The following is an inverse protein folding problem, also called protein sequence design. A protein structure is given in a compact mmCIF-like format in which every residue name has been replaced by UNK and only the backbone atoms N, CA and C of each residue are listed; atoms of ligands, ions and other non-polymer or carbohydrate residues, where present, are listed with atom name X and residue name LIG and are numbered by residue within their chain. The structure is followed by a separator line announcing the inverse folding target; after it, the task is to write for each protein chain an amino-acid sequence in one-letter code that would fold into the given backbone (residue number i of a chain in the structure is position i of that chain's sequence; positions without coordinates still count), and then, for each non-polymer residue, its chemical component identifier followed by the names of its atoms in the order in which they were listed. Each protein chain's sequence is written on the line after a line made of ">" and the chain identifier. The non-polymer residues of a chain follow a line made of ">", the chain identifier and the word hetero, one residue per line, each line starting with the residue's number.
data_IF_999492633277
#
_entry.id   IF_999492633277
#
_cell.length_a   1.000
_cell.length_b   1.000
_cell.length_c   1.000
_cell.angle_alpha   90.00
_cell.angle_beta   90.00
_cell.angle_gamma   90.00
#
_symmetry.space_group_name_H-M   'P 1'
#
loop_
_entity.id
_entity.type
_entity.pdbx_description
1 polymer ?
#
# COMPACT_ATOMS: atom_id res chain seq x y z
N UNK A 1 36.91 -84.07 -56.69
CA UNK A 1 35.79 -83.32 -56.30
C UNK A 1 35.13 -82.60 -57.63
N UNK A 2 33.94 -83.03 -57.94
CA UNK A 2 33.31 -82.88 -59.45
C UNK A 2 31.96 -81.98 -59.09
N UNK A 3 31.63 -81.38 -59.96
CA UNK A 3 30.54 -80.72 -60.52
C UNK A 3 29.41 -80.22 -59.61
N UNK A 4 28.77 -79.28 -60.36
CA UNK A 4 27.68 -78.60 -61.03
C UNK A 4 26.16 -78.38 -59.97
N UNK A 5 26.00 -77.04 -60.43
CA UNK A 5 24.12 -77.08 -60.80
C UNK A 5 23.11 -76.10 -60.28
N UNK A 6 23.05 -74.92 -60.40
CA UNK A 6 21.18 -74.95 -60.80
C UNK A 6 19.70 -75.02 -59.85
N UNK A 7 19.30 -74.06 -59.88
CA UNK A 7 18.56 -73.30 -59.38
C UNK A 7 17.33 -74.31 -58.12
N UNK A 8 15.90 -72.98 -58.42
CA UNK A 8 15.09 -73.08 -57.72
C UNK A 8 14.49 -72.23 -56.18
N UNK A 9 13.44 -71.27 -56.78
CA UNK A 9 12.78 -70.77 -55.38
C UNK A 9 11.55 -71.53 -54.79
N UNK A 10 10.77 -70.93 -54.22
CA UNK A 10 10.28 -69.42 -54.08
C UNK A 10 9.52 -69.80 -52.41
N UNK A 11 8.80 -68.36 -51.95
CA UNK A 11 8.05 -68.05 -50.92
C UNK A 11 8.58 -67.91 -49.28
N UNK A 12 8.32 -67.42 -48.32
CA UNK A 12 7.02 -65.61 -48.35
C UNK A 12 7.60 -65.15 -47.40
N UNK A 13 6.84 -64.06 -47.14
CA UNK A 13 6.86 -63.15 -45.96
C UNK A 13 6.46 -61.49 -45.83
N UNK A 14 5.54 -61.07 -46.23
CA UNK A 14 4.91 -59.71 -45.57
C UNK A 14 5.19 -58.36 -45.94
N UNK A 15 4.10 -57.34 -46.43
CA UNK A 15 4.58 -56.46 -46.51
C UNK A 15 4.13 -55.43 -45.48
N UNK A 16 4.54 -54.21 -45.62
CA UNK A 16 3.67 -52.61 -45.06
C UNK A 16 3.27 -53.11 -43.37
N UNK A 17 3.88 -52.13 -42.34
CA UNK A 17 2.98 -50.92 -42.27
C UNK A 17 4.29 -50.03 -41.29
N UNK A 18 4.33 -48.81 -41.70
CA UNK A 18 5.00 -48.11 -40.57
C UNK A 18 3.66 -47.62 -39.48
N UNK A 19 4.29 -47.76 -38.25
CA UNK A 19 3.38 -48.04 -37.02
C UNK A 19 3.42 -46.26 -36.41
N UNK A 20 4.10 -45.65 -37.37
CA UNK A 20 3.46 -44.09 -36.93
C UNK A 20 2.26 -43.25 -37.25
N UNK A 21 1.42 -44.31 -37.84
CA UNK A 21 -0.01 -43.53 -38.31
C UNK A 21 -1.40 -43.59 -37.05
N UNK A 22 -0.57 -44.58 -35.77
CA UNK A 22 -1.76 -45.01 -35.20
C UNK A 22 -1.68 -43.97 -33.20
N UNK A 23 -1.49 -43.32 -33.66
CA UNK A 23 -2.03 -42.06 -32.42
C UNK A 23 -2.04 -40.98 -32.49
N UNK A 24 -3.67 -40.37 -33.14
CA UNK A 24 -4.19 -39.41 -33.91
C UNK A 24 -4.10 -38.02 -32.78
N UNK A 25 -3.72 -37.06 -33.34
CA UNK A 25 -3.37 -36.03 -32.84
C UNK A 25 -2.98 -34.93 -34.20
N UNK A 26 -4.46 -34.62 -34.66
CA UNK A 26 -4.52 -33.38 -35.24
C UNK A 26 -3.81 -32.00 -34.68
N UNK A 27 -3.08 -31.62 -35.77
CA UNK A 27 -3.17 -30.09 -35.79
C UNK A 27 -3.54 -29.46 -34.26
N UNK A 28 -2.58 -28.71 -33.41
CA UNK A 28 -2.56 -27.36 -33.06
C UNK A 28 -1.62 -26.76 -33.02
N UNK A 29 -2.35 -25.17 -34.29
CA UNK A 29 -1.45 -24.40 -34.66
C UNK A 29 -0.74 -23.79 -33.76
N UNK A 30 0.70 -23.76 -33.56
CA UNK A 30 1.33 -22.51 -32.52
C UNK A 30 0.93 -21.09 -32.68
N UNK A 31 -0.66 -21.22 -32.04
CA UNK A 31 -0.94 -19.55 -31.73
C UNK A 31 -0.31 -19.24 -30.79
N UNK A 32 0.24 -17.77 -30.47
CA UNK A 32 0.57 -17.20 -29.56
C UNK A 32 2.15 -16.79 -29.63
N UNK A 33 2.72 -16.04 -30.42
CA UNK A 33 3.37 -15.31 -30.60
C UNK A 33 4.41 -15.10 -28.97
N UNK A 34 5.70 -16.12 -28.75
CA UNK A 34 6.52 -15.81 -27.73
C UNK A 34 6.60 -14.50 -26.59
N UNK A 35 6.12 -14.54 -25.54
CA UNK A 35 6.37 -12.97 -24.94
C UNK A 35 7.47 -12.75 -25.11
N UNK A 36 8.20 -11.40 -24.91
CA UNK A 36 9.48 -10.60 -25.15
C UNK A 36 10.01 -11.60 -23.49
N UNK A 37 11.45 -12.40 -24.10
CA UNK A 37 11.90 -12.85 -22.76
C UNK A 37 12.18 -12.56 -21.25
N UNK A 38 12.13 -10.64 -21.50
CA UNK A 38 12.59 -10.00 -20.01
C UNK A 38 11.38 -10.35 -18.94
N UNK A 39 9.97 -10.58 -19.53
CA UNK A 39 8.44 -10.86 -18.85
C UNK A 39 9.09 -12.00 -18.06
N UNK A 40 9.29 -13.25 -18.53
CA UNK A 40 9.67 -14.51 -17.49
C UNK A 40 10.77 -14.27 -16.69
N UNK A 41 11.94 -13.53 -17.57
CA UNK A 41 12.84 -13.23 -15.71
C UNK A 41 11.76 -12.72 -14.50
N UNK A 42 11.42 -11.84 -14.52
CA UNK A 42 10.69 -11.30 -13.49
C UNK A 42 9.55 -11.99 -13.08
N UNK A 43 8.42 -13.03 -13.33
CA UNK A 43 7.41 -13.62 -12.69
C UNK A 43 8.49 -15.09 -12.26
N UNK A 44 9.51 -15.42 -13.19
CA UNK A 44 10.26 -16.77 -12.61
C UNK A 44 11.09 -16.36 -11.10
N UNK A 45 11.47 -15.00 -11.14
CA UNK A 45 12.30 -14.61 -9.73
C UNK A 45 10.66 -14.34 -8.66
N UNK A 46 10.03 -14.21 -8.93
CA UNK A 46 8.86 -14.14 -7.79
C UNK A 46 8.14 -15.29 -7.88
N UNK A 47 7.81 -16.35 -8.81
CA UNK A 47 6.88 -17.27 -9.16
C UNK A 47 6.54 -18.31 -7.59
N UNK A 48 7.38 -18.48 -6.79
CA UNK A 48 7.20 -19.15 -5.68
C UNK A 48 6.05 -18.40 -4.45
N UNK A 49 5.97 -16.40 -4.34
CA UNK A 49 5.63 -15.35 -3.60
C UNK A 49 4.28 -15.08 -4.50
N UNK A 50 4.21 -15.43 -5.89
CA UNK A 50 2.85 -15.26 -6.45
C UNK A 50 2.01 -16.50 -6.30
N UNK A 51 2.54 -17.80 -6.50
CA UNK A 51 1.82 -19.20 -6.00
C UNK A 51 1.35 -19.10 -4.34
N UNK A 52 2.36 -18.66 -3.84
CA UNK A 52 1.82 -18.37 -1.86
C UNK A 52 0.72 -17.81 -2.04
N UNK A 53 0.45 -16.67 -3.00
CA UNK A 53 -0.48 -15.97 -2.36
C UNK A 53 -0.53 -14.72 -2.71
N UNK A 54 1.11 -13.71 -2.72
CA UNK A 54 1.46 -12.67 -2.90
C UNK A 54 0.33 -11.97 -3.90
N UNK A 55 0.25 -10.72 -3.64
CA UNK A 55 -0.57 -10.10 -4.92
C UNK A 55 0.21 -9.20 -5.71
N UNK A 56 0.84 -9.54 -6.81
CA UNK A 56 2.20 -8.61 -7.46
C UNK A 56 1.07 -7.81 -8.56
N UNK A 57 1.61 -6.80 -9.37
CA UNK A 57 1.47 -5.93 -10.34
C UNK A 57 2.34 -5.22 -10.69
N UNK A 58 2.16 -5.08 -12.30
CA UNK A 58 3.23 -4.11 -12.88
C UNK A 58 3.44 -2.39 -12.61
N UNK A 59 4.69 -2.30 -12.55
CA UNK A 59 5.25 -0.80 -12.29
C UNK A 59 5.45 -0.07 -13.55
N UNK A 60 5.09 0.94 -13.63
CA UNK A 60 5.21 2.32 -14.69
C UNK A 60 6.94 1.85 -15.33
N UNK A 61 7.66 1.72 -16.19
CA UNK A 61 8.53 1.77 -16.84
C UNK A 61 9.36 2.53 -16.39
N UNK A 62 10.95 2.81 -15.61
CA UNK A 62 11.55 3.67 -15.14
C UNK A 62 10.74 4.06 -13.96
N UNK A 63 9.64 3.52 -13.21
CA UNK A 63 9.22 4.90 -12.16
C UNK A 63 9.22 3.62 -10.89
N UNK A 64 8.23 3.50 -9.83
CA UNK A 64 8.13 2.97 -8.56
C UNK A 64 6.73 2.85 -8.82
N UNK A 65 5.86 4.16 -9.29
CA UNK A 65 4.23 3.73 -9.36
C UNK A 65 3.90 2.27 -10.20
N UNK A 66 2.14 2.20 -9.49
CA UNK A 66 1.59 1.29 -9.93
C UNK A 66 1.10 1.62 -11.96
N UNK A 67 1.30 0.90 -12.42
CA UNK A 67 0.74 1.15 -13.82
C UNK A 67 -0.85 1.42 -14.28
N UNK A 68 -1.59 0.86 -13.71
CA UNK A 68 -2.53 1.04 -13.20
C UNK A 68 -3.13 1.96 -12.51
N UNK A 69 -4.35 2.10 -12.83
CA UNK A 69 -5.05 3.72 -11.56
C UNK A 69 -5.87 2.86 -10.33
N UNK A 70 -6.19 1.34 -10.82
CA UNK A 70 -7.20 0.53 -9.94
C UNK A 70 -6.40 -0.21 -9.35
N UNK A 71 -4.80 -0.54 -9.26
CA UNK A 71 -4.14 -0.97 -8.95
C UNK A 71 -4.19 -1.88 -7.67
N UNK A 72 -5.01 -1.23 -6.74
CA UNK A 72 -5.15 -1.65 -5.49
C UNK A 72 -7.07 -2.52 -5.26
N UNK A 73 -7.31 -2.07 -5.98
CA UNK A 73 -8.63 -2.88 -6.33
C UNK A 73 -8.81 -3.70 -6.87
N UNK A 74 -7.82 -4.40 -8.18
CA UNK A 74 -7.94 -5.66 -8.81
C UNK A 74 -7.60 -6.63 -8.01
N UNK A 75 -8.54 -7.65 -8.65
CA UNK A 75 -8.18 -8.93 -7.89
C UNK A 75 -6.87 -9.68 -7.77
N UNK A 76 -6.46 -10.93 -7.02
CA UNK A 76 -5.22 -11.51 -7.65
C UNK A 76 -4.69 -11.20 -8.97
N UNK A 77 -3.89 -11.21 -9.26
CA UNK A 77 -3.66 -12.28 -10.93
C UNK A 77 -2.55 -13.44 -11.06
N UNK A 78 -3.19 -14.22 -11.46
CA UNK A 78 -2.53 -15.29 -11.39
C UNK A 78 -1.13 -15.33 -13.03
N UNK A 79 -0.20 -16.35 -12.73
CA UNK A 79 1.21 -15.76 -13.44
C UNK A 79 0.79 -15.67 -14.81
N UNK A 80 -0.27 -16.71 -15.39
CA UNK A 80 -0.53 -16.43 -17.01
C UNK A 80 -1.30 -14.61 -17.40
N UNK A 81 -2.08 -14.34 -16.14
CA UNK A 81 -2.63 -12.96 -16.60
C UNK A 81 -1.31 -11.96 -16.46
N UNK A 82 -0.60 -12.36 -15.44
CA UNK A 82 0.79 -10.93 -15.67
C UNK A 82 1.37 -11.24 -16.41
N UNK A 83 1.81 -12.61 -16.79
CA UNK A 83 2.30 -12.63 -17.89
C UNK A 83 1.94 -11.90 -19.36
N UNK A 84 0.61 -11.92 -19.61
CA UNK A 84 -0.20 -11.50 -20.78
C UNK A 84 -0.58 -10.16 -20.83
N UNK A 85 0.00 -9.37 -19.74
CA UNK A 85 -0.36 -8.09 -19.21
C UNK A 85 0.84 -6.67 -19.32
N UNK A 86 1.91 -7.78 -19.39
CA UNK A 86 3.34 -6.70 -19.52
C UNK A 86 3.37 -5.88 -20.70
N UNK A 87 4.57 -4.92 -20.05
CA UNK A 87 4.45 -3.86 -21.10
C UNK A 87 6.35 -4.11 -21.26
N UNK A 88 6.52 -4.03 -22.13
CA UNK A 88 8.63 -3.82 -22.30
C UNK A 88 8.98 -2.31 -21.37
N UNK A 89 9.74 -3.02 -20.39
CA UNK A 89 10.08 -2.09 -19.37
C UNK A 89 9.78 -2.05 -18.17
N UNK A 90 8.58 -2.46 -17.77
CA UNK A 90 7.86 -2.62 -16.64
C UNK A 90 8.89 -3.15 -15.40
N UNK A 91 8.64 -2.63 -14.86
CA UNK A 91 8.88 -3.19 -13.34
C UNK A 91 8.07 -3.87 -12.62
N UNK A 92 8.28 -4.67 -11.46
CA UNK A 92 7.21 -5.85 -10.95
C UNK A 92 7.20 -4.69 -8.98
N UNK A 93 6.31 -4.62 -8.82
CA UNK A 93 5.52 -4.27 -7.35
C UNK A 93 4.91 -5.59 -6.89
N UNK A 94 4.48 -5.49 -5.43
CA UNK A 94 3.42 -6.26 -4.38
C UNK A 94 3.20 -5.78 -3.59
N UNK A 95 1.59 -5.69 -3.57
CA UNK A 95 0.76 -4.95 -2.89
C UNK A 95 0.44 -5.86 -1.28
N UNK A 96 0.43 -5.16 -0.23
CA UNK A 96 1.06 -6.02 1.28
C UNK A 96 -0.21 -5.78 1.87
N UNK A 97 -0.36 -6.49 3.01
CA UNK A 97 -1.53 -6.97 3.68
C UNK A 97 -2.73 -7.64 3.04
N UNK A 98 -3.85 -7.03 3.12
CA UNK A 98 -5.55 -7.92 3.26
C UNK A 98 -4.73 -8.89 1.55
N UNK A 99 -4.51 -8.04 0.56
CA UNK A 99 -4.49 -8.49 -0.99
C UNK A 99 -3.44 -10.20 -1.19
N UNK A 100 -2.24 -9.92 0.27
CA UNK A 100 -1.44 -11.01 0.18
C UNK A 100 -1.33 -11.57 1.54
N UNK A 101 -2.50 -12.74 1.12
CA UNK A 101 -2.37 -13.69 2.10
C UNK A 101 -2.01 -14.96 1.77
N UNK A 102 -1.04 -15.26 2.59
CA UNK A 102 0.09 -16.51 2.07
C UNK A 102 -0.56 -17.62 3.68
N UNK A 103 -0.93 -18.83 2.99
CA UNK A 103 -1.92 -19.36 3.43
C UNK A 103 -3.10 -18.58 4.70
N UNK A 104 -2.84 -18.75 5.50
CA UNK A 104 -4.07 -18.10 6.54
C UNK A 104 -3.61 -16.46 7.22
N UNK A 105 -2.12 -16.01 6.76
CA UNK A 105 -1.45 -14.78 7.74
C UNK A 105 -1.42 -13.69 6.24
N UNK A 106 -1.10 -12.68 6.95
CA UNK A 106 -0.63 -11.30 5.68
C UNK A 106 0.79 -11.07 5.73
N UNK A 107 1.35 -10.76 4.25
CA UNK A 107 2.46 -10.34 4.04
C UNK A 107 2.62 -8.83 4.51
N UNK A 108 3.27 -8.89 4.93
CA UNK A 108 3.87 -6.90 5.52
C UNK A 108 5.30 -7.41 5.12
N UNK A 109 5.54 -5.74 4.99
CA UNK A 109 7.07 -5.04 4.71
C UNK A 109 7.33 -4.46 5.84
N UNK A 110 8.64 -4.21 6.41
CA UNK A 110 9.04 -3.48 7.10
C UNK A 110 10.13 -2.25 6.12
N UNK A 111 9.70 -1.12 5.91
CA UNK A 111 10.47 -0.36 4.91
C UNK A 111 11.36 0.41 5.64
N UNK A 112 13.01 0.01 5.72
CA UNK A 112 13.74 0.77 6.47
C UNK A 112 14.86 1.48 5.07
N UNK A 113 14.60 2.62 4.99
CA UNK A 113 14.97 3.62 4.02
C UNK A 113 16.00 4.34 5.03
N UNK A 114 17.45 4.49 4.44
CA UNK A 114 18.48 5.10 5.22
C UNK A 114 19.46 6.31 4.05
N UNK A 115 19.00 7.02 4.23
CA UNK A 115 19.36 8.31 3.40
C UNK A 115 21.11 8.50 3.74
N UNK A 116 21.38 8.70 4.99
CA UNK A 116 22.82 8.94 5.70
C UNK A 116 23.53 7.48 5.97
N UNK A 117 24.37 7.19 5.47
CA UNK A 117 24.86 5.73 5.67
C UNK A 117 25.27 5.52 6.87
N UNK A 118 26.02 6.85 7.54
CA UNK A 118 26.79 7.01 8.62
C UNK A 118 25.63 6.83 10.34
N UNK A 119 24.28 7.08 9.99
CA UNK A 119 23.37 6.33 10.40
C UNK A 119 22.93 4.91 10.92
N UNK A 120 23.26 4.11 9.72
CA UNK A 120 22.57 2.89 9.49
C UNK A 120 22.40 2.13 10.65
N UNK A 121 23.62 2.16 11.64
CA UNK A 121 23.42 1.24 12.96
C UNK A 121 22.59 1.37 13.59
N UNK A 122 22.21 3.15 14.15
CA UNK A 122 21.28 3.72 14.72
C UNK A 122 19.88 3.74 14.30
N UNK A 123 19.76 3.42 12.68
CA UNK A 123 18.30 3.19 12.16
C UNK A 123 18.50 1.50 12.38
N UNK A 124 19.56 0.89 12.29
CA UNK A 124 19.18 -0.94 12.42
C UNK A 124 18.70 -1.10 14.13
N UNK A 125 19.11 -0.35 14.78
CA UNK A 125 19.13 -0.54 16.25
C UNK A 125 17.53 0.04 16.24
N UNK A 126 16.88 0.99 15.74
CA UNK A 126 15.64 1.65 15.63
C UNK A 126 14.79 0.60 15.36
N UNK A 127 15.06 -0.22 13.79
CA UNK A 127 14.62 -1.37 13.51
C UNK A 127 14.27 -3.00 14.53
N UNK A 128 15.42 -2.87 14.85
CA UNK A 128 15.20 -4.49 15.89
C UNK A 128 14.33 -4.17 17.13
N UNK A 129 14.39 -2.23 17.70
CA UNK A 129 13.29 -2.29 18.52
C UNK A 129 11.87 -2.60 18.42
N UNK A 130 11.42 -2.05 17.22
CA UNK A 130 10.25 -2.64 16.61
C UNK A 130 9.90 -4.01 15.97
N UNK A 131 11.08 -4.77 15.94
CA UNK A 131 10.89 -5.87 14.91
C UNK A 131 12.13 -6.41 14.96
N UNK A 132 12.56 -7.16 16.33
CA UNK A 132 13.55 -7.97 16.97
C UNK A 132 14.18 -9.32 16.00
N UNK A 133 12.91 -9.99 15.30
CA UNK A 133 13.27 -10.71 14.41
C UNK A 133 14.31 -10.28 12.82
N UNK A 134 14.33 -8.73 12.78
CA UNK A 134 14.24 -8.30 11.48
C UNK A 134 15.89 -9.31 10.99
N UNK A 135 16.62 -9.44 11.71
CA UNK A 135 17.35 -9.82 10.81
C UNK A 135 17.73 -11.24 10.90
N UNK A 136 16.73 -11.98 10.91
CA UNK A 136 16.24 -13.25 10.83
C UNK A 136 15.40 -13.81 9.33
N UNK A 137 14.82 -12.14 8.87
CA UNK A 137 13.36 -12.51 8.10
C UNK A 137 14.12 -12.71 6.70
N UNK A 138 13.25 -12.88 5.68
CA UNK A 138 13.57 -12.56 4.48
C UNK A 138 13.22 -11.29 3.89
N UNK A 139 14.76 -10.83 2.78
CA UNK A 139 15.09 -9.44 3.10
C UNK A 139 15.49 -9.03 1.52
N UNK A 140 14.96 -7.57 1.22
CA UNK A 140 15.47 -7.28 -0.11
C UNK A 140 16.25 -5.92 0.17
N UNK A 141 17.24 -6.01 -0.32
CA UNK A 141 18.32 -4.98 -0.76
C UNK A 141 17.79 -4.17 -1.80
N UNK A 142 17.35 -2.95 -0.94
CA UNK A 142 16.82 -1.72 -2.34
C UNK A 142 17.80 -1.38 -3.04
N UNK A 143 17.31 -1.01 -4.39
CA UNK A 143 18.25 -0.11 -5.44
C UNK A 143 18.43 1.09 -5.11
N UNK A 144 18.18 1.77 -4.38
CA UNK A 144 18.29 3.31 -3.43
C UNK A 144 19.95 3.15 -3.28
N UNK A 145 20.98 1.72 -3.03
CA UNK A 145 21.64 1.73 -2.76
C UNK A 145 21.88 1.50 -0.75
N UNK A 146 23.38 1.95 -0.25
CA UNK A 146 23.62 1.70 0.78
C UNK A 146 22.81 0.55 2.05
N UNK A 147 22.36 1.11 2.88
CA UNK A 147 21.69 0.36 4.07
C UNK A 147 20.11 0.23 4.08
N UNK A 148 19.33 0.98 3.13
CA UNK A 148 17.82 0.47 3.02
C UNK A 148 17.86 -1.02 2.02
N UNK A 149 16.74 -1.08 2.90
CA UNK A 149 16.12 -2.73 3.23
C UNK A 149 14.72 -3.00 3.13
N UNK A 150 13.57 -3.62 2.20
CA UNK A 150 12.57 -3.72 2.76
C UNK A 150 12.48 -5.92 3.53
N UNK A 151 12.02 -5.61 4.67
CA UNK A 151 12.01 -6.90 5.33
C UNK A 151 10.62 -7.42 5.59
N UNK A 152 10.35 -8.55 5.06
CA UNK A 152 9.42 -9.02 4.73
C UNK A 152 8.46 -10.05 6.10
N UNK A 153 7.40 -9.87 5.96
CA UNK A 153 7.04 -10.87 7.37
C UNK A 153 5.66 -11.30 7.50
N UNK A 154 4.96 -12.35 7.71
CA UNK A 154 3.75 -12.75 8.47
C UNK A 154 3.41 -12.66 9.99
N UNK A 155 1.48 -12.14 9.50
CA UNK A 155 1.13 -11.46 10.77
C UNK A 155 -0.51 -12.53 10.48
N UNK A 156 -0.92 -12.66 11.66
CA UNK A 156 -2.38 -13.53 11.64
C UNK A 156 -2.96 -12.00 11.65
N UNK A 157 -3.17 -10.86 11.69
CA UNK A 157 -3.56 -9.92 11.25
C UNK A 157 -3.05 -9.25 10.34
N UNK A 158 -4.05 -8.19 9.57
CA UNK A 158 -3.56 -7.50 8.59
C UNK A 158 -3.31 -5.85 9.06
N UNK A 159 -2.22 -5.75 9.04
CA UNK A 159 -2.09 -4.05 9.45
C UNK A 159 -2.09 -3.25 8.14
N UNK A 160 -2.17 -1.90 8.37
CA UNK A 160 -1.73 -0.79 7.36
C UNK A 160 -0.51 -0.34 7.25
N UNK A 161 -0.65 0.31 6.51
CA UNK A 161 0.69 1.21 6.04
C UNK A 161 0.74 2.26 7.29
N UNK A 162 2.07 2.51 8.26
CA UNK A 162 1.91 3.46 9.40
C UNK A 162 3.63 3.69 9.14
N UNK A 163 4.14 4.86 9.85
CA UNK A 163 5.64 5.29 9.91
C UNK A 163 5.46 4.51 11.50
N UNK A 164 7.53 3.79 11.51
CA UNK A 164 7.28 2.98 12.53
C UNK A 164 8.23 3.81 13.85
N UNK A 165 9.26 4.68 12.75
CA UNK A 165 10.26 5.46 13.54
C UNK A 165 11.22 6.22 12.28
N UNK A 166 11.74 7.37 13.14
CA UNK A 166 12.35 8.35 12.15
C UNK A 166 13.54 8.68 12.61
N UNK A 167 14.48 9.31 11.67
CA UNK A 167 15.76 9.69 12.60
C UNK A 167 15.49 11.42 13.03
N UNK A 168 15.53 12.21 14.55
CA UNK A 168 15.84 13.70 14.55
C UNK A 168 15.53 14.22 13.32
N UNK A 169 17.57 14.35 12.35
CA UNK A 169 17.97 14.69 12.05
C UNK A 169 17.22 14.54 10.41
N UNK A 170 17.32 15.83 9.66
CA UNK A 170 16.62 15.70 8.08
C UNK A 170 17.21 16.62 7.39
N UNK A 171 17.17 16.75 5.99
CA UNK A 171 17.03 17.64 5.16
C UNK A 171 15.89 18.18 4.45
N UNK A 172 15.64 19.50 4.13
CA UNK A 172 14.82 20.12 2.98
C UNK A 172 15.26 20.00 1.89
N UNK A 173 13.94 19.38 1.07
CA UNK A 173 14.39 19.01 -0.66
C UNK A 173 13.21 19.54 -1.00
N UNK A 174 13.51 20.32 -2.30
CA UNK A 174 11.64 20.52 -3.11
C UNK A 174 11.14 19.66 -3.45
N UNK A 175 9.97 19.04 -3.13
CA UNK A 175 9.38 18.11 -4.03
C UNK A 175 8.49 19.00 -5.11
N UNK A 176 9.16 18.75 -6.87
CA UNK A 176 8.30 19.27 -8.08
C UNK A 176 6.78 19.06 -7.69
N UNK A 177 6.13 17.58 -7.41
CA UNK A 177 5.15 17.66 -7.29
C UNK A 177 3.74 17.87 -6.39
N UNK A 178 4.75 18.43 -5.24
CA UNK A 178 4.36 18.91 -4.20
C UNK A 178 4.01 20.50 -4.09
N UNK A 179 5.18 20.89 -4.68
CA UNK A 179 5.53 22.46 -5.40
C UNK A 179 6.21 22.95 -4.23
N UNK A 180 6.47 22.45 -2.98
CA UNK A 180 7.17 22.50 -2.15
C UNK A 180 8.75 22.19 -1.63
N UNK A 181 8.94 22.99 -0.43
CA UNK A 181 9.71 22.06 0.21
C UNK A 181 9.59 20.79 1.13
N UNK A 182 10.25 19.80 1.21
CA UNK A 182 9.68 18.70 1.97
C UNK A 182 11.30 18.24 3.13
N UNK A 183 10.66 17.44 4.39
CA UNK A 183 11.76 16.67 5.16
C UNK A 183 12.31 15.52 4.50
N UNK A 184 12.92 15.63 4.18
CA UNK A 184 13.66 14.14 4.11
C UNK A 184 14.71 13.64 5.52
N UNK A 185 14.40 12.80 6.22
CA UNK A 185 15.02 12.34 7.36
C UNK A 185 16.12 11.61 7.08
N UNK A 186 17.28 11.59 7.47
CA UNK A 186 18.31 10.54 7.47
C UNK A 186 18.30 9.66 7.50
N UNK A 187 17.44 8.95 8.54
CA UNK A 187 16.36 7.33 7.94
C UNK A 187 15.16 7.42 8.46
N UNK A 188 14.49 6.09 7.86
CA UNK A 188 13.19 6.35 8.04
C UNK A 188 12.72 4.66 8.44
N UNK A 189 11.60 4.52 8.82
CA UNK A 189 11.29 3.03 9.20
C UNK A 189 9.61 3.21 8.90
N UNK A 190 9.00 2.44 7.84
CA UNK A 190 7.65 2.34 7.55
C UNK A 190 6.97 0.66 7.41
N UNK A 191 5.90 0.49 8.25
CA UNK A 191 5.41 -0.54 8.09
C UNK A 191 4.71 -0.73 6.77
N UNK A 192 4.97 -1.51 5.74
CA UNK A 192 3.65 -1.42 4.62
C UNK A 192 2.73 -2.79 4.70
N UNK A 193 1.63 -1.90 4.50
CA UNK A 193 0.88 -3.08 4.79
C UNK A 193 -0.41 -2.81 3.75
N UNK A 194 -1.28 -3.12 4.51
CA UNK A 194 -3.03 -2.85 3.25
C UNK A 194 -3.28 -1.50 2.81
N UNK A 195 -3.67 -1.61 1.48
CA UNK A 195 -3.61 -0.15 0.78
C UNK A 195 -1.74 0.52 0.45
N UNK A 196 -0.62 0.02 0.52
CA UNK A 196 0.15 -0.34 0.08
C UNK A 196 0.91 -0.86 -0.47
N UNK A 197 2.66 -0.70 -1.54
CA UNK A 197 3.32 -1.95 -1.93
C UNK A 197 4.25 -1.24 -1.65
N UNK A 198 5.11 -2.38 -2.13
CA UNK A 198 6.90 -2.19 -2.57
C UNK A 198 6.86 -3.50 -3.58
N UNK A 199 8.35 -2.31 -3.73
CA UNK A 199 8.89 -2.74 -5.11
C UNK A 199 9.84 -4.13 -5.03
N UNK A 200 9.33 -5.45 -5.85
CA UNK A 200 9.90 -6.34 -5.81
C UNK A 200 11.26 -6.56 -6.81
N UNK A 201 12.56 -7.44 -6.05
CA UNK A 201 13.78 -8.08 -7.44
C UNK A 201 12.93 -8.52 -8.41
N UNK A 202 13.50 -8.55 -9.85
CA UNK A 202 15.08 -8.06 -9.60
C UNK A 202 14.88 -6.46 -10.66
N UNK A 203 13.53 -6.02 -9.97
CA UNK A 203 13.46 -4.29 -10.79
C UNK A 203 14.08 -3.72 -10.58
N UNK A 204 14.30 -2.40 -11.61
CA UNK A 204 15.33 -1.81 -11.48
C UNK A 204 14.68 -0.05 -10.50
N UNK A 205 15.64 0.00 -9.93
CA UNK A 205 15.45 2.03 -8.94
C UNK A 205 15.98 2.78 -10.38
N UNK A 206 14.85 4.05 -10.23
CA UNK A 206 14.52 4.91 -11.28
C UNK A 206 15.87 6.25 -11.29
N UNK A 207 16.39 6.37 -10.04
CA UNK A 207 16.99 7.51 -9.80
C UNK A 207 18.83 6.80 -9.98
N UNK A 208 18.61 5.48 -9.54
CA UNK A 208 20.05 4.88 -9.12
C UNK A 208 20.83 3.72 -10.10
N UNK A 209 19.71 3.56 -11.31
CA UNK A 209 19.49 2.18 -11.94
C UNK A 209 20.12 1.30 -11.40
N UNK A 210 20.24 1.39 -10.27
CA UNK A 210 20.77 -0.20 -9.34
C UNK A 210 19.20 -1.44 -9.31
N UNK A 211 19.61 -2.90 -9.39
CA UNK A 211 18.55 -3.41 -8.94
C UNK A 211 18.14 -3.41 -7.26
N UNK A 212 16.90 -4.09 -7.52
CA UNK A 212 16.59 -4.68 -6.14
C UNK A 212 16.63 -6.03 -6.31
N UNK A 213 17.13 -6.52 -5.16
CA UNK A 213 18.02 -8.02 -5.14
C UNK A 213 17.67 -8.65 -3.46
N UNK A 214 17.47 -9.82 -3.65
CA UNK A 214 17.28 -10.63 -1.92
C UNK A 214 18.54 -11.29 -1.87
N UNK A 215 18.50 -10.29 -0.61
CA UNK A 215 19.48 -10.31 0.57
C UNK A 215 19.34 -12.04 1.40
N UNK A 216 17.83 -12.28 1.39
CA UNK A 216 17.34 -13.30 2.07
C UNK A 216 16.21 -13.60 1.20
N UNK A 217 16.28 -14.65 0.42
CA UNK A 217 14.85 -15.03 0.14
C UNK A 217 14.05 -15.53 0.77
N UNK A 218 12.36 -15.56 0.62
CA UNK A 218 11.43 -16.38 1.72
C UNK A 218 11.59 -17.56 1.26
N UNK A 219 11.66 -18.19 2.33
CA UNK A 219 11.32 -19.86 2.67
C UNK A 219 9.86 -20.24 2.69
N UNK A 220 9.00 -20.25 1.62
CA UNK A 220 7.24 -20.10 1.06
C UNK A 220 6.95 -21.48 1.35
N UNK A 221 7.75 -22.38 1.86
CA UNK A 221 8.02 -23.93 1.81
C UNK A 221 7.46 -24.17 3.25
N UNK A 222 7.56 -23.48 4.52
CA UNK A 222 7.32 -23.10 5.77
C UNK A 222 6.94 -21.63 5.82
N UNK A 223 5.93 -21.02 5.99
CA UNK A 223 5.73 -19.78 5.85
C UNK A 223 6.01 -19.47 7.69
N UNK A 224 5.38 -20.28 8.05
CA UNK A 224 6.04 -20.12 9.77
C UNK A 224 6.88 -19.42 9.90
N UNK A 225 7.74 -19.88 9.24
CA UNK A 225 9.54 -19.14 9.44
C UNK A 225 9.41 -17.84 9.44
N UNK A 226 8.89 -17.05 8.72
CA UNK A 226 8.56 -15.17 8.33
C UNK A 226 7.59 -14.99 9.57
N UNK A 227 6.53 -15.79 10.06
CA UNK A 227 5.87 -15.21 11.08
C UNK A 227 6.25 -14.50 12.55
N UNK A 228 6.11 -13.60 12.68
CA UNK A 228 6.41 -13.03 14.17
C UNK A 228 5.57 -13.07 15.20
N UNK A 229 6.72 -13.20 16.81
CA UNK A 229 5.81 -13.78 17.80
C UNK A 229 4.45 -12.80 17.74
N UNK A 230 3.61 -13.51 18.45
CA UNK A 230 2.32 -12.32 18.82
C UNK A 230 2.26 -10.81 19.44
N UNK A 231 3.86 -10.95 20.92
CA UNK A 231 4.07 -9.88 21.22
C UNK A 231 4.21 -8.41 20.17
N UNK A 232 5.67 -9.18 19.26
CA UNK A 232 5.90 -8.39 17.83
C UNK A 232 4.67 -8.02 17.05
N UNK A 233 3.40 -8.71 16.98
CA UNK A 233 2.52 -8.27 16.30
C UNK A 233 1.13 -7.54 17.48
N UNK A 234 1.29 -7.51 18.56
CA UNK A 234 0.73 -6.40 19.61
C UNK A 234 1.22 -5.44 19.37
N UNK A 235 2.53 -5.11 19.21
CA UNK A 235 3.67 -3.75 19.86
C UNK A 235 3.45 -3.16 17.99
N UNK A 236 2.99 -3.82 16.84
CA UNK A 236 2.70 -3.01 15.96
C UNK A 236 1.55 -2.94 15.71
N UNK A 237 0.38 -2.94 16.53
CA UNK A 237 -1.32 -2.73 16.69
C UNK A 237 -0.99 -1.65 17.67
N UNK A 238 -0.17 -1.62 18.93
CA UNK A 238 -0.32 -0.83 20.00
C UNK A 238 0.34 0.51 19.95
N UNK A 239 1.07 0.66 18.87
CA UNK A 239 2.27 1.98 18.74
C UNK A 239 1.50 3.06 17.93
N UNK A 240 -0.01 2.29 17.66
CA UNK A 240 -0.89 3.52 16.67
C UNK A 240 -1.09 5.10 17.53
N UNK A 241 -0.65 5.19 18.76
CA UNK A 241 -1.04 6.80 19.33
C UNK A 241 0.44 7.42 19.55
N UNK A 242 1.83 6.93 19.37
CA UNK A 242 2.61 7.63 18.97
C UNK A 242 4.10 6.72 17.95
N UNK A 243 4.13 7.55 16.98
CA UNK A 243 5.52 7.07 16.57
C UNK A 243 6.76 7.22 18.01
N UNK A 244 7.64 5.86 17.32
CA UNK A 244 8.85 6.16 18.56
C UNK A 244 9.48 7.27 18.18
N UNK A 245 9.19 8.75 18.56
CA UNK A 245 9.71 10.23 18.11
C UNK A 245 10.41 10.36 19.34
N UNK A 246 11.31 10.33 18.98
CA UNK A 246 12.83 11.37 19.34
C UNK A 246 11.95 12.92 19.21
N UNK A 247 11.24 13.56 19.97
CA UNK A 247 11.04 14.80 20.22
C UNK A 247 10.32 15.57 18.95
N UNK A 248 9.81 15.63 18.23
CA UNK A 248 8.85 17.14 18.19
C UNK A 248 7.67 17.02 17.01
N UNK A 249 6.84 17.74 17.68
CA UNK A 249 5.72 18.10 17.15
C UNK A 249 6.00 19.16 15.36
N UNK A 250 6.01 18.38 14.17
CA UNK A 250 5.12 19.09 12.72
C UNK A 250 5.54 17.85 11.97
N UNK A 251 4.67 17.02 11.62
CA UNK A 251 4.16 15.72 10.56
C UNK A 251 2.46 15.81 10.06
N UNK A 252 2.60 16.55 8.82
CA UNK A 252 1.23 16.96 8.35
C UNK A 252 1.18 15.30 7.10
N UNK A 253 1.63 14.31 7.90
CA UNK A 253 1.79 13.25 6.88
C UNK A 253 0.27 12.11 8.16
N UNK A 254 0.15 12.45 8.87
CA UNK A 254 -1.19 11.69 9.55
C UNK A 254 -2.31 11.40 8.69
N UNK A 255 -1.73 11.75 7.27
CA UNK A 255 -3.08 11.97 6.54
C UNK A 255 -3.72 10.61 6.01
N UNK A 256 -3.10 9.01 6.59
CA UNK A 256 -3.29 7.97 6.35
C UNK A 256 -4.09 7.21 7.85
N UNK A 257 -3.98 7.84 8.97
CA UNK A 257 -4.84 7.43 9.83
C UNK A 257 -6.31 8.09 10.10
N UNK A 258 -6.09 9.63 9.18
CA UNK A 258 -7.44 10.12 8.87
C UNK A 258 -8.03 9.52 8.04
N UNK A 259 -7.88 7.92 7.56
CA UNK A 259 -8.33 7.47 6.43
C UNK A 259 -9.56 6.24 7.04
N UNK A 260 -9.06 6.14 8.29
CA UNK A 260 -9.79 4.79 9.27
C UNK A 260 -11.06 6.04 10.10
N UNK A 261 -10.86 6.83 10.25
CA UNK A 261 -12.30 7.98 10.65
C UNK A 261 -12.97 8.99 9.83
N UNK A 262 -14.01 7.41 8.57
CA UNK A 262 -14.34 7.93 7.95
C UNK A 262 -15.85 8.64 8.51
N UNK A 263 -16.27 7.91 9.49
CA UNK A 263 -17.48 8.09 10.03
C UNK A 263 -17.55 9.55 10.27
N UNK A 264 -19.09 10.68 10.60
CA UNK A 264 -18.90 11.36 11.13
C UNK A 264 -18.57 10.91 12.83
N UNK A 265 -18.27 11.78 13.30
CA UNK A 265 -17.67 12.03 14.87
C UNK A 265 -19.27 12.00 15.38
N UNK A 266 -19.48 11.26 16.58
CA UNK A 266 -20.45 11.71 17.25
C UNK A 266 -20.78 12.50 18.75
N UNK A 267 -20.89 14.11 17.70
CA UNK A 267 -20.61 15.69 18.13
C UNK A 267 -21.80 15.72 18.26
N UNK A 268 -22.81 16.14 19.46
CA UNK A 268 -24.26 17.03 19.59
C UNK A 268 -23.97 18.28 18.65
N UNK A 269 -25.31 18.34 18.43
CA UNK A 269 -25.39 19.87 17.75
C UNK A 269 -25.32 20.97 18.55
N UNK A 270 -24.84 20.62 19.93
CA UNK A 270 -24.15 21.74 21.09
C UNK A 270 -22.68 22.55 20.27
N UNK A 271 -21.92 20.90 20.61
CA UNK A 271 -20.35 20.72 20.68
C UNK A 271 -19.87 21.69 19.00
N UNK A 272 -20.61 20.45 18.08
CA UNK A 272 -20.70 21.67 16.44
C UNK A 272 -20.53 23.26 16.47
N UNK A 273 -21.39 23.49 17.48
CA UNK A 273 -21.83 25.03 17.23
C UNK A 273 -20.57 26.00 18.24
N UNK A 274 -20.00 25.08 19.06
CA UNK A 274 -19.11 25.60 19.86
C UNK A 274 -17.54 25.39 18.75
N UNK A 275 -17.30 24.53 18.22
CA UNK A 275 -16.27 24.53 17.23
C UNK A 275 -16.24 25.42 16.32
N UNK A 276 -17.82 25.47 15.82
CA UNK A 276 -18.06 27.13 15.20
C UNK A 276 -17.46 28.29 15.35
N UNK A 277 -17.82 28.58 16.83
CA UNK A 277 -17.58 29.58 17.76
C UNK A 277 -16.04 30.15 17.84
N UNK A 278 -15.25 29.47 18.09
CA UNK A 278 -14.31 29.07 18.26
C UNK A 278 -13.05 29.52 16.92
N UNK A 279 -13.73 29.89 15.28
CA UNK A 279 -12.66 29.61 14.47
C UNK A 279 -12.53 30.89 14.54
N UNK A 280 -11.21 31.22 13.92
CA UNK A 280 -10.99 32.56 13.73
C UNK A 280 -11.85 33.41 12.84
N UNK A 281 -12.36 34.89 13.09
CA UNK A 281 -13.52 35.58 12.57
C UNK A 281 -13.58 35.81 11.46
N UNK A 282 -11.81 35.92 10.41
CA UNK A 282 -11.35 36.16 9.45
C UNK A 282 -11.83 35.02 8.42
N UNK A 283 -12.06 33.68 8.87
CA UNK A 283 -12.51 32.77 8.50
C UNK A 283 -13.38 32.66 7.10
N UNK A 284 -14.37 33.42 7.68
CA UNK A 284 -15.73 33.53 6.80
C UNK A 284 -15.55 34.53 5.66
N UNK A 285 -14.42 34.79 5.80
CA UNK A 285 -13.91 35.90 4.61
C UNK A 285 -12.94 35.59 3.64
N UNK A 286 -12.40 34.56 3.76
CA UNK A 286 -11.22 33.70 2.88
C UNK A 286 -12.22 32.61 2.60
N UNK A 287 -11.86 32.55 1.16
CA UNK A 287 -12.43 31.30 0.12
C UNK A 287 -12.45 30.00 0.47
N UNK A 288 -11.03 30.33 0.91
CA UNK A 288 -10.72 28.60 0.99
C UNK A 288 -10.83 28.39 2.07
N UNK A 289 -10.67 28.97 3.51
CA UNK A 289 -11.57 28.57 4.44
C UNK A 289 -12.58 28.50 4.54
N UNK A 290 -14.00 29.54 3.91
CA UNK A 290 -15.59 29.40 3.78
C UNK A 290 -15.32 27.81 3.08
N UNK A 291 -15.19 27.40 2.11
CA UNK A 291 -14.78 26.10 1.27
C UNK A 291 -14.71 25.29 2.50
N UNK A 292 -13.67 24.43 3.30
CA UNK A 292 -13.16 24.10 3.98
C UNK A 292 -14.02 23.60 5.67
N UNK A 293 -14.81 24.80 5.70
CA UNK A 293 -15.80 24.48 6.63
C UNK A 293 -16.98 24.02 6.27
N UNK A 294 -17.59 24.48 5.33
CA UNK A 294 -18.12 23.76 4.24
C UNK A 294 -18.17 22.47 4.46
N UNK A 295 -17.36 22.12 3.61
CA UNK A 295 -17.17 20.12 3.29
C UNK A 295 -16.84 20.07 4.51
N UNK A 296 -16.36 20.20 5.63
CA UNK A 296 -16.53 19.88 7.21
C UNK A 296 -17.26 19.50 7.40
N UNK A 297 -18.44 20.03 7.72
CA UNK A 297 -20.09 20.21 8.20
C UNK A 297 -20.71 19.42 6.80
N UNK A 298 -20.26 19.39 5.61
CA UNK A 298 -21.37 18.58 4.99
C UNK A 298 -20.74 17.22 5.31
N UNK A 299 -19.57 16.20 5.15
CA UNK A 299 -19.11 15.12 5.78
C UNK A 299 -19.53 15.14 7.54
N UNK A 300 -20.05 15.75 8.39
CA UNK A 300 -20.37 15.61 9.71
C UNK A 300 -21.61 15.34 9.44
N UNK A 301 -22.39 15.92 8.37
CA UNK A 301 -23.60 16.06 8.70
C UNK A 301 -24.44 14.84 7.12
N UNK A 302 -23.20 14.07 6.64
CA UNK A 302 -24.13 13.83 5.69
C UNK A 302 -24.59 14.16 4.65
N UNK A 303 -24.49 15.47 4.45
CA UNK A 303 -24.51 16.46 3.42
C UNK A 303 -26.05 16.54 3.70
N UNK A 304 -26.88 16.29 4.82
CA UNK A 304 -28.17 16.63 5.17
C UNK A 304 -28.39 18.22 5.22
N UNK A 305 -29.65 18.60 5.20
CA UNK A 305 -30.16 19.82 5.58
C UNK A 305 -29.72 20.75 6.82
N UNK A 306 -29.68 19.26 7.93
CA UNK A 306 -29.01 20.01 9.03
C UNK A 306 -27.65 21.03 8.71
N UNK A 307 -26.87 20.11 8.36
CA UNK A 307 -25.52 20.71 7.93
C UNK A 307 -25.20 21.62 7.38
N UNK A 308 -26.56 21.72 6.23
CA UNK A 308 -26.43 23.21 5.48
C UNK A 308 -26.66 24.71 5.60
N UNK A 309 -27.96 24.08 6.65
CA UNK A 309 -28.38 25.29 7.57
C UNK A 309 -27.53 25.57 8.84
N UNK A 310 -26.39 25.35 9.15
CA UNK A 310 -25.59 25.16 10.10
C UNK A 310 -24.49 26.30 9.21
N UNK A 311 -23.82 25.46 8.07
CA UNK A 311 -23.01 26.09 7.28
C UNK A 311 -23.46 27.82 7.02
N UNK A 312 -24.81 27.94 6.50
CA UNK A 312 -25.72 29.26 6.59
C UNK A 312 -25.76 30.08 7.40
N UNK A 313 -26.01 29.90 8.87
CA UNK A 313 -25.88 30.50 9.72
C UNK A 313 -24.38 30.78 10.23
N UNK A 314 -22.96 30.05 9.87
CA UNK A 314 -22.07 30.63 10.37
C UNK A 314 -21.60 31.74 9.36
N UNK A 315 -21.92 30.99 7.65
CA UNK A 315 -21.67 31.99 6.54
C UNK A 315 -22.16 33.47 6.91
N UNK A 316 -23.24 33.75 7.14
CA UNK A 316 -24.08 34.74 6.98
C UNK A 316 -23.35 36.05 8.39
N UNK A 317 -22.10 35.71 8.91
CA UNK A 317 -21.39 36.75 9.48
C UNK A 317 -20.78 37.44 8.65
N UNK A 318 -20.30 37.04 7.41
CA UNK A 318 -19.91 37.74 6.45
C UNK A 318 -20.92 38.70 5.44
N UNK A 319 -20.45 40.04 5.11
CA UNK A 319 -21.56 40.41 4.16
C UNK A 319 -21.87 40.62 2.42
N UNK A 320 -20.44 39.20 2.37
CA UNK A 320 -20.48 38.83 0.98
C UNK A 320 -21.60 37.33 1.06
N UNK A 321 -22.47 37.24 2.21
CA UNK A 321 -23.60 35.93 2.29
C UNK A 321 -24.50 35.83 0.55
N UNK A 322 -24.54 34.52 -0.06
CA UNK A 322 -25.12 34.49 -0.94
C UNK A 322 -25.56 33.13 -0.70
N UNK A 323 -27.32 32.97 -0.24
CA UNK A 323 -27.81 31.52 0.09
C UNK A 323 -27.61 30.94 -1.60
N UNK A 324 -28.03 31.27 -2.51
CA UNK A 324 -27.54 30.65 -4.03
C UNK A 324 -26.51 30.28 -3.92
N UNK A 325 -25.66 30.93 -4.27
CA UNK A 325 -24.03 30.20 -4.05
C UNK A 325 -23.57 29.14 -3.30
N UNK A 326 -24.20 29.46 -1.74
CA UNK A 326 -24.11 28.62 -0.78
C UNK A 326 -24.37 27.10 -1.30
N UNK A 327 -25.72 27.30 -1.58
CA UNK A 327 -26.38 26.20 -2.09
C UNK A 327 -25.75 25.25 -3.23
N UNK A 328 -25.44 26.16 -4.28
CA UNK A 328 -24.68 25.58 -4.99
C UNK A 328 -23.40 25.00 -5.02
N UNK A 329 -22.61 25.61 -3.98
CA UNK A 329 -21.13 24.78 -3.31
C UNK A 329 -21.68 23.75 -2.60
N UNK A 330 -22.52 23.78 -1.63
CA UNK A 330 -22.74 22.63 -0.98
C UNK A 330 -22.63 21.61 -1.74
N UNK A 331 -23.70 21.34 -2.70
CA UNK A 331 -23.86 20.25 -3.71
C UNK A 331 -22.77 19.81 -4.23
N UNK A 332 -21.97 20.98 -4.53
CA UNK A 332 -20.39 19.94 -5.22
C UNK A 332 -19.47 19.78 -3.73
N UNK A 333 -19.67 19.52 -3.09
CA UNK A 333 -18.90 18.51 -2.27
C UNK A 333 -19.30 17.29 -2.21
N UNK A 334 -20.72 16.77 -2.58
CA UNK A 334 -20.90 15.31 -2.64
C UNK A 334 -19.74 14.61 -3.89
N UNK A 335 -19.29 13.01 -3.07
CA UNK A 335 -18.60 12.70 -4.22
C UNK A 335 -16.91 12.93 -4.01
N UNK A 336 -16.78 14.25 -3.20
CA UNK A 336 -15.24 13.99 -2.67
C UNK A 336 -14.70 13.00 -2.65
N UNK A 337 -13.16 12.44 -3.04
CA UNK A 337 -12.71 11.35 -2.67
C UNK A 337 -11.77 11.66 -1.24
N UNK A 338 -11.91 12.62 -1.10
CA UNK A 338 -10.74 13.22 0.14
C UNK A 338 -11.85 14.43 0.50
N UNK A 339 -12.76 14.26 1.48
CA UNK A 339 -13.60 15.19 2.19
C UNK A 339 -12.70 15.56 3.23
N UNK A 340 -12.81 17.24 3.10
CA UNK A 340 -12.50 17.52 4.88
C UNK A 340 -13.56 17.19 5.59
N UNK A 341 -13.02 16.88 6.90
CA UNK A 341 -13.85 16.53 7.71
C UNK A 341 -14.17 17.73 9.22
N UNK A 342 -14.62 17.07 10.22
CA UNK A 342 -14.68 17.76 11.45
C UNK A 342 -13.51 17.86 12.37
N UNK A 343 -13.38 16.73 12.42
CA UNK A 343 -11.64 16.85 12.96
C UNK A 343 -10.75 17.76 12.81
N UNK A 344 -10.43 18.44 11.55
CA UNK A 344 -9.83 19.31 11.10
C UNK A 344 -10.32 20.57 11.60
N UNK A 345 -11.64 20.80 12.00
CA UNK A 345 -12.01 22.25 12.77
C UNK A 345 -11.65 21.93 14.10
N UNK A 346 -11.81 20.55 14.63
CA UNK A 346 -11.39 20.45 16.06
C UNK A 346 -9.76 20.94 16.15
N UNK A 347 -9.31 20.32 15.37
CA UNK A 347 -7.52 20.63 15.16
C UNK A 347 -7.19 22.27 15.22
N UNK A 348 -7.62 22.59 14.24
CA UNK A 348 -7.66 24.47 13.82
C UNK A 348 -7.93 25.09 15.40
N UNK A 349 -9.19 24.69 16.25
CA UNK A 349 -9.75 25.44 17.54
C UNK A 349 -9.08 24.51 18.59
N UNK A 350 -8.57 23.98 18.32
CA UNK A 350 -8.04 23.39 20.03
C UNK A 350 -9.02 22.72 20.31
N UNK A 351 -10.05 22.41 20.41
CA UNK A 351 -11.70 22.20 20.74
C UNK A 351 -11.17 20.84 22.13
N UNK A 352 -10.37 20.11 21.54
CA UNK A 352 -10.38 19.45 22.68
C UNK A 352 -9.87 18.89 23.22
N UNK A 353 -8.34 19.80 23.58
CA UNK A 353 -7.55 20.54 24.91
C UNK A 353 -8.57 21.59 25.68
N UNK A 354 -9.84 22.14 25.36
CA UNK A 354 -10.56 22.52 25.81
C UNK A 354 -11.59 22.17 26.90
N UNK A 355 -12.18 21.02 25.81
CA UNK A 355 -13.09 20.23 26.66
C UNK A 355 -12.43 18.99 26.86
N UNK A 356 -11.17 18.53 27.37
CA UNK A 356 -10.50 17.89 28.18
C UNK A 356 -10.74 18.00 30.34
N UNK A 357 -11.91 18.90 30.67
CA UNK A 357 -12.19 19.14 31.94
C UNK A 357 -13.72 18.72 32.42
N UNK A 358 -14.51 17.33 31.29
CA UNK A 358 -15.61 16.62 32.16
C UNK A 358 -15.70 15.86 30.96
N UNK A 359 -15.41 14.44 30.95
CA UNK A 359 -16.78 13.44 30.46
C UNK A 359 -16.06 11.99 30.39
N UNK A 360 -16.20 10.92 31.70
CA UNK A 360 -15.79 9.95 31.80
C UNK A 360 -16.77 8.97 30.37
N UNK A 361 -16.33 8.07 29.82
CA UNK A 361 -16.24 7.14 29.10
C UNK A 361 -16.82 5.96 29.88
N UNK A 362 -17.93 5.33 30.02
CA UNK A 362 -18.44 4.56 30.37
C UNK A 362 -18.30 3.29 30.36
N UNK A 363 -18.07 2.63 31.18
CA UNK A 363 -18.15 0.98 31.05
C UNK A 363 -19.31 0.32 30.65
N UNK A 364 -19.40 -0.38 29.49
CA UNK A 364 -20.36 -0.83 28.38
C UNK A 364 -20.43 -2.49 29.10
N UNK A 365 -20.17 -3.38 29.97
CA UNK A 365 -20.52 -4.50 30.18
C UNK A 365 -21.51 -5.45 29.20
N UNK A 366 -21.28 -6.25 28.53
CA UNK A 366 -21.75 -6.94 27.61
C UNK A 366 -22.29 -8.59 28.46
N UNK A 367 -22.82 -8.59 29.24
CA UNK A 367 -23.10 -10.25 29.98
C UNK A 367 -23.50 -10.75 28.98
N UNK A 368 -23.21 -12.30 28.38
CA UNK A 368 -24.06 -12.99 27.37
C UNK A 368 -25.19 -13.92 28.14
N UNK A 369 -26.51 -13.91 27.85
CA UNK A 369 -27.41 -14.88 28.27
C UNK A 369 -27.39 -15.86 27.06
#
# INVERSE_FOLDING_TARGET
>A
MSTNGDDHGPFQGHSNTDLSDLLGFNDIQPTASRPPSGNIAFLNANHDLIEAGASVHWLVPGEKRPASRDWSEVPNQTLQQLAQDYRAGQNIGIRLGTPSMIDQDFLHVMDLDVRDESKADVAWTALLQVLPDARSLPTVISGSGGESRHIYFLTDTPFRKKKMARSEGFTMVFDPRKGRDVKKYDWEIDLLGTGSQAVLPPSIHPDTGLPYRWERKPELVFPIMMKVSAATQEGLGARADKPIMLDDTDDDDTYLETILAAQPLDLTSGEVAEILSLLPENWVEDRDHWLTVGAALHHQFEGTKKGFDRWCEWSKRSAKFDAEDTFRVWKSFKGSKNPVRMATLIHETGWSRLSGGSSSLGSGFITRT
#
